data_IF_398217932673
#
_entry.id   IF_398217932673
#
_cell.length_a   1.000
_cell.length_b   1.000
_cell.length_c   1.000
_cell.angle_alpha   90.00
_cell.angle_beta   90.00
_cell.angle_gamma   90.00
#
_symmetry.space_group_name_H-M   'P 1'
#
loop_
_entity.id
_entity.type
_entity.pdbx_description
1 polymer ?
#
# COMPACT_ATOMS: atom_id res chain seq x y z
N UNK A 1 -28.13 13.45 21.55
CA UNK A 1 -26.46 14.11 22.19
C UNK A 1 -26.01 14.48 20.95
N UNK A 2 -24.59 14.16 20.86
CA UNK A 2 -23.42 14.25 19.53
C UNK A 2 -22.27 13.48 20.27
N UNK A 3 -21.35 13.11 19.29
CA UNK A 3 -20.39 12.40 20.32
C UNK A 3 -18.99 12.75 18.85
N UNK A 4 -17.73 12.84 19.88
CA UNK A 4 -16.87 13.38 18.75
C UNK A 4 -15.81 11.72 18.78
N UNK A 5 -15.44 11.65 17.30
CA UNK A 5 -14.51 11.00 16.67
C UNK A 5 -12.98 10.76 17.56
N UNK A 6 -12.38 9.65 17.81
CA UNK A 6 -11.64 9.11 18.36
C UNK A 6 -10.46 9.27 17.48
N UNK A 7 -10.83 8.91 16.04
CA UNK A 7 -10.05 8.66 14.99
C UNK A 7 -9.38 9.77 13.93
N UNK A 8 -10.25 11.53 14.17
CA UNK A 8 -10.41 12.62 13.26
C UNK A 8 -11.27 13.90 14.44
N UNK A 9 -11.76 13.45 15.34
CA UNK A 9 -11.96 14.95 16.38
C UNK A 9 -13.39 15.69 16.18
N UNK A 10 -14.00 15.07 14.51
CA UNK A 10 -15.21 15.75 14.20
C UNK A 10 -16.23 15.13 14.85
N UNK A 11 -17.07 16.35 15.31
CA UNK A 11 -18.08 15.69 16.49
C UNK A 11 -19.80 15.16 15.26
N UNK A 12 -20.07 14.55 15.40
CA UNK A 12 -21.20 13.79 15.25
C UNK A 12 -22.80 13.36 15.40
N UNK A 13 -23.64 13.64 15.09
CA UNK A 13 -25.23 13.15 15.86
C UNK A 13 -25.19 11.53 16.20
N UNK A 14 -25.84 11.68 17.57
CA UNK A 14 -26.23 10.61 18.04
C UNK A 14 -26.29 9.66 17.52
N UNK A 15 -27.27 9.48 16.54
CA UNK A 15 -27.91 8.80 15.17
C UNK A 15 -27.04 7.96 14.75
N UNK A 16 -25.90 8.99 14.42
CA UNK A 16 -24.67 8.46 13.33
C UNK A 16 -23.98 7.00 13.79
N UNK A 17 -24.34 5.99 13.53
CA UNK A 17 -22.93 4.55 13.93
C UNK A 17 -21.81 4.93 13.51
N UNK A 18 -21.58 6.12 12.09
CA UNK A 18 -20.03 5.94 11.66
C UNK A 18 -19.96 7.62 11.98
N UNK A 19 -18.42 7.95 11.62
CA UNK A 19 -18.32 9.08 11.50
C UNK A 19 -18.11 9.65 10.12
N UNK A 20 -19.27 10.97 10.18
CA UNK A 20 -18.96 11.70 8.66
C UNK A 20 -17.97 11.78 7.77
N UNK A 21 -17.30 12.08 8.60
CA UNK A 21 -15.96 12.52 7.93
C UNK A 21 -14.83 11.81 7.34
N UNK A 22 -14.57 10.39 8.36
CA UNK A 22 -13.54 9.63 8.31
C UNK A 22 -14.24 8.57 8.63
N UNK A 23 -15.02 7.53 8.71
CA UNK A 23 -15.93 6.51 8.03
C UNK A 23 -15.67 5.25 9.31
N UNK A 24 -14.98 6.57 10.75
CA UNK A 24 -14.28 5.55 12.08
C UNK A 24 -16.15 5.16 12.55
N UNK A 25 -16.43 3.69 12.71
CA UNK A 25 -17.32 3.59 13.44
C UNK A 25 -17.22 4.43 14.68
N UNK A 26 -19.01 4.37 15.34
CA UNK A 26 -19.32 5.24 16.61
C UNK A 26 -18.61 3.73 17.63
N UNK A 27 -17.75 4.49 18.90
CA UNK A 27 -17.36 3.46 19.92
C UNK A 27 -18.41 3.07 20.64
N UNK A 28 -18.68 2.16 20.66
CA UNK A 28 -19.94 1.11 21.99
C UNK A 28 -19.37 1.74 23.24
N UNK A 29 -20.00 1.61 23.81
CA UNK A 29 -19.95 2.02 25.19
C UNK A 29 -19.49 3.80 25.97
N UNK A 30 -19.40 4.50 25.25
CA UNK A 30 -19.79 6.01 25.24
C UNK A 30 -20.89 6.36 26.17
N UNK A 31 -20.78 6.14 27.24
CA UNK A 31 -22.21 6.53 28.34
C UNK A 31 -21.37 7.55 29.04
N UNK A 32 -22.07 8.56 29.87
CA UNK A 32 -21.27 9.08 30.53
C UNK A 32 -21.04 8.50 31.98
N UNK A 33 -20.19 8.77 33.11
CA UNK A 33 -20.01 8.51 34.19
C UNK A 33 -21.29 8.66 34.87
N UNK A 34 -21.75 7.74 35.32
CA UNK A 34 -23.21 7.36 36.50
C UNK A 34 -22.42 8.01 38.10
N UNK A 35 -22.98 9.19 38.43
CA UNK A 35 -22.83 9.36 39.89
C UNK A 35 -23.07 8.20 40.91
N UNK A 36 -21.97 8.15 42.14
CA UNK A 36 -22.24 6.82 42.66
C UNK A 36 -22.71 8.12 43.78
N UNK A 37 -23.91 7.42 44.27
CA UNK A 37 -24.46 7.70 45.79
C UNK A 37 -22.90 7.06 46.72
N UNK A 38 -22.89 8.09 47.58
CA UNK A 38 -21.39 7.82 48.83
C UNK A 38 -22.40 7.56 50.30
N UNK A 39 -21.54 6.14 50.63
CA UNK A 39 -21.97 5.69 52.14
C UNK A 39 -21.01 5.55 52.35
N UNK A 40 -20.53 6.26 53.88
CA UNK A 40 -19.51 6.19 54.86
C UNK A 40 -20.26 5.62 56.29
N UNK A 41 -19.41 4.84 56.89
CA UNK A 41 -17.77 4.85 57.42
C UNK A 41 -17.56 3.47 58.08
N UNK A 42 -16.66 2.94 58.24
CA UNK A 42 -15.89 3.43 59.72
C UNK A 42 -14.63 2.75 59.58
N UNK A 43 -13.44 2.67 60.72
CA UNK A 43 -12.30 2.89 59.82
C UNK A 43 -11.17 2.26 60.45
N UNK A 44 -9.78 1.65 60.10
CA UNK A 44 -8.87 1.71 60.48
C UNK A 44 -8.32 0.45 61.44
N UNK A 45 -7.49 -0.39 61.58
CA UNK A 45 -6.61 -0.95 62.16
C UNK A 45 -5.10 -0.84 61.53
N UNK A 46 -3.81 -0.48 62.35
CA UNK A 46 -2.38 -0.46 62.32
C UNK A 46 -1.62 -1.36 62.56
N UNK A 47 -0.75 -2.19 61.73
CA UNK A 47 0.56 -3.07 62.31
C UNK A 47 1.52 -3.02 61.50
N UNK A 48 2.81 -3.58 61.71
CA UNK A 48 4.20 -3.61 61.15
C UNK A 48 5.43 -3.79 62.01
N UNK A 49 6.36 -4.08 61.88
CA UNK A 49 7.04 -4.64 60.58
C UNK A 49 7.73 -6.17 61.21
N UNK A 50 9.12 -6.90 60.51
CA UNK A 50 9.98 -7.64 60.41
C UNK A 50 9.40 -8.97 61.05
N UNK A 51 10.38 -10.33 60.75
CA UNK A 51 11.89 -9.67 60.18
C UNK A 51 12.03 -11.83 59.95
N UNK A 52 13.52 -11.59 59.13
CA UNK A 52 14.22 -12.88 58.63
C UNK A 52 13.63 -14.46 58.69
N UNK A 53 14.31 -15.15 57.73
CA UNK A 53 15.50 -16.33 57.40
C UNK A 53 15.48 -16.42 55.94
N UNK A 54 17.23 -16.90 56.28
CA UNK A 54 18.01 -17.07 54.58
C UNK A 54 18.17 -18.60 54.73
N UNK A 55 18.35 -18.83 53.48
CA UNK A 55 19.30 -19.78 52.89
C UNK A 55 18.77 -19.87 51.26
N UNK A 56 19.94 -19.88 50.20
CA UNK A 56 21.16 -19.72 49.95
C UNK A 56 21.52 -20.75 49.38
N UNK A 57 22.03 -20.96 48.29
CA UNK A 57 22.58 -21.62 46.92
C UNK A 57 22.46 -21.01 45.71
N UNK A 58 23.01 -20.47 44.75
CA UNK A 58 24.66 -20.18 44.68
C UNK A 58 24.80 -20.67 43.61
N UNK A 59 24.87 -20.35 42.33
CA UNK A 59 26.47 -20.59 41.48
C UNK A 59 25.07 -19.78 40.05
N UNK A 60 25.84 -18.52 39.71
CA UNK A 60 27.11 -18.35 39.04
C UNK A 60 26.75 -18.04 37.39
N UNK A 61 26.35 -16.62 37.11
CA UNK A 61 27.72 -16.06 36.38
C UNK A 61 27.88 -16.17 34.84
N UNK A 62 28.01 -15.70 33.90
CA UNK A 62 27.79 -14.37 33.65
C UNK A 62 28.23 -13.77 32.11
N UNK A 63 26.88 -13.13 31.25
CA UNK A 63 27.15 -11.85 30.74
C UNK A 63 28.02 -11.81 29.17
N UNK A 64 27.85 -11.09 28.32
CA UNK A 64 28.67 -11.02 27.12
C UNK A 64 30.03 -10.27 26.47
N UNK A 65 30.34 -10.64 25.78
CA UNK A 65 31.41 -9.91 25.06
C UNK A 65 31.13 -9.34 23.24
N UNK A 66 31.91 -8.09 22.82
CA UNK A 66 31.70 -7.51 21.67
C UNK A 66 32.97 -7.68 20.58
N UNK A 67 32.50 -7.53 19.47
CA UNK A 67 33.57 -7.86 17.94
C UNK A 67 34.87 -6.71 18.28
N UNK A 68 35.79 -7.25 17.42
CA UNK A 68 36.89 -6.79 16.93
C UNK A 68 37.24 -7.13 15.64
N UNK A 69 38.44 -6.28 15.26
CA UNK A 69 38.73 -6.71 13.87
C UNK A 69 40.06 -6.28 13.28
N UNK A 70 40.41 -6.92 12.80
CA UNK A 70 42.44 -6.22 12.54
C UNK A 70 42.72 -6.73 10.94
N UNK A 71 43.85 -6.30 10.65
CA UNK A 71 44.51 -6.59 9.22
C UNK A 71 45.91 -6.84 8.76
N UNK A 72 46.44 -6.34 7.96
CA UNK A 72 47.64 -6.41 6.81
C UNK A 72 48.59 -7.64 6.94
N UNK A 73 49.72 -7.94 6.37
CA UNK A 73 49.86 -7.35 4.88
C UNK A 73 50.76 -8.54 4.65
N UNK A 74 51.38 -8.58 2.76
CA UNK A 74 52.50 -8.83 2.42
C UNK A 74 52.46 -8.55 0.99
N UNK A 75 53.72 -8.24 -0.01
CA UNK A 75 53.80 -8.82 -1.87
C UNK A 75 55.91 -8.79 -1.86
N UNK A 76 55.89 -9.20 -2.79
CA UNK A 76 55.97 -8.38 -4.33
C UNK A 76 56.37 -9.72 -5.74
N UNK A 77 56.57 -9.13 -6.69
CA UNK A 77 56.47 -8.15 -7.86
C UNK A 77 57.58 -8.06 -8.38
N UNK A 78 57.91 -8.41 -9.37
CA UNK A 78 58.73 -8.64 -11.06
C UNK A 78 58.05 -9.50 -11.93
N UNK A 79 58.27 -9.91 -13.01
CA UNK A 79 58.82 -8.88 -14.16
C UNK A 79 59.29 -9.59 -15.34
N UNK A 80 59.53 -9.07 -16.24
CA UNK A 80 59.81 -9.10 -18.11
C UNK A 80 59.41 -10.48 -18.93
N UNK A 81 59.80 -10.46 -20.19
CA UNK A 81 60.11 -9.35 -21.32
C UNK A 81 59.31 -9.93 -22.67
N UNK A 82 59.03 -8.95 -23.58
CA UNK A 82 58.51 -9.60 -25.22
C UNK A 82 59.95 -10.59 -25.95
N UNK A 83 60.00 -10.99 -27.24
CA UNK A 83 59.00 -9.88 -28.31
C UNK A 83 58.48 -10.21 -29.58
N UNK A 84 57.77 -10.38 -30.11
CA UNK A 84 57.68 -10.77 -31.84
C UNK A 84 58.17 -10.46 -32.95
N UNK A 85 58.17 -10.58 -34.15
CA UNK A 85 56.66 -10.67 -34.90
C UNK A 85 56.56 -11.23 -36.27
N UNK A 86 55.47 -11.38 -36.84
CA UNK A 86 55.42 -11.39 -38.46
C UNK A 86 54.41 -12.79 -38.86
N UNK A 87 53.30 -13.10 -39.69
CA UNK A 87 52.57 -11.90 -40.13
C UNK A 87 51.68 -12.41 -41.40
N UNK A 88 50.66 -11.34 -41.60
CA UNK A 88 49.44 -11.47 -42.43
C UNK A 88 48.42 -12.48 -42.21
N UNK A 89 47.32 -12.63 -41.83
CA UNK A 89 46.39 -12.05 -43.18
C UNK A 89 45.18 -10.96 -42.94
N UNK A 90 45.06 -10.05 -43.88
CA UNK A 90 44.09 -9.17 -43.67
C UNK A 90 42.83 -10.03 -45.02
N UNK A 91 41.63 -9.71 -44.14
CA UNK A 91 40.02 -10.30 -44.66
C UNK A 91 39.66 -8.78 -44.32
N UNK A 92 39.00 -7.91 -45.30
CA UNK A 92 37.99 -6.69 -45.49
C UNK A 92 37.22 -6.77 -44.97
N UNK A 93 36.84 -5.54 -43.62
CA UNK A 93 35.16 -6.32 -43.00
C UNK A 93 34.06 -5.68 -44.04
N UNK A 94 33.12 -6.95 -44.50
CA UNK A 94 31.91 -6.49 -44.95
C UNK A 94 31.32 -6.54 -43.77
N UNK A 95 29.90 -4.91 -43.54
CA UNK A 95 29.14 -4.96 -42.64
C UNK A 95 28.36 -5.54 -42.92
N UNK A 96 27.66 -6.40 -42.10
CA UNK A 96 26.56 -7.60 -42.32
C UNK A 96 25.83 -6.30 -42.62
N UNK A 97 24.46 -7.22 -43.63
CA UNK A 97 23.93 -5.94 -44.73
C UNK A 97 22.38 -5.35 -43.27
N UNK A 98 22.57 -3.86 -43.30
CA UNK A 98 22.03 -2.58 -42.35
C UNK A 98 20.53 -2.97 -43.00
N UNK A 99 19.51 -3.88 -42.92
CA UNK A 99 18.58 -4.14 -44.02
C UNK A 99 17.47 -5.28 -42.49
N UNK A 100 17.80 -5.37 -41.49
CA UNK A 100 16.84 -5.52 -40.75
C UNK A 100 16.45 -4.75 -39.50
N UNK A 101 16.71 -3.30 -39.62
CA UNK A 101 16.18 -2.48 -38.35
C UNK A 101 14.74 -1.69 -38.85
N UNK A 102 14.53 -1.81 -40.20
CA UNK A 102 12.89 -1.68 -40.83
C UNK A 102 12.07 -2.17 -40.22
N UNK A 103 11.59 -2.81 -39.09
CA UNK A 103 10.10 -3.84 -39.13
C UNK A 103 10.42 -3.66 -37.82
N UNK A 104 10.71 -3.33 -36.72
CA UNK A 104 10.47 -3.10 -35.53
C UNK A 104 9.87 -1.96 -35.10
N UNK A 105 9.03 -0.72 -36.19
CA UNK A 105 8.28 0.36 -36.16
C UNK A 105 7.11 -0.49 -36.54
N UNK A 106 6.56 -1.60 -35.20
CA UNK A 106 5.38 -1.60 -35.28
C UNK A 106 4.65 -0.61 -34.59
N UNK A 107 3.56 -0.09 -35.15
CA UNK A 107 2.66 1.19 -34.81
C UNK A 107 1.79 0.51 -33.63
N UNK A 108 2.75 0.91 -32.53
CA UNK A 108 2.57 1.03 -31.05
C UNK A 108 1.87 2.31 -30.85
N UNK A 109 0.12 2.26 -31.48
CA UNK A 109 -0.94 3.46 -30.96
C UNK A 109 -0.75 3.16 -29.53
N UNK A 110 -0.69 4.52 -28.57
CA UNK A 110 -0.73 4.20 -27.05
C UNK A 110 -2.37 4.05 -26.70
N UNK A 111 -2.32 2.65 -26.41
CA UNK A 111 -3.35 2.32 -25.97
C UNK A 111 -3.65 3.45 -25.18
N UNK A 112 -5.44 3.65 -25.27
CA UNK A 112 -5.22 5.18 -23.41
C UNK A 112 -7.05 4.28 -22.88
N UNK A 113 -6.22 3.68 -21.65
CA UNK A 113 -7.07 3.69 -20.33
C UNK A 113 -8.31 4.29 -20.04
N UNK A 114 -9.37 4.38 -19.57
CA UNK A 114 -9.89 5.50 -19.11
C UNK A 114 -10.54 4.79 -18.05
N UNK A 115 -10.86 5.23 -17.23
CA UNK A 115 -11.61 4.63 -15.57
C UNK A 115 -12.94 5.36 -16.04
N UNK A 116 -14.04 4.54 -16.39
CA UNK A 116 -15.73 5.49 -16.52
C UNK A 116 -16.62 4.91 -15.16
N UNK A 117 -17.28 5.62 -14.85
CA UNK A 117 -18.15 5.31 -13.95
C UNK A 117 -19.27 4.93 -14.43
N UNK A 118 -19.74 3.50 -13.25
CA UNK A 118 -20.77 2.92 -13.95
C UNK A 118 -21.84 3.69 -13.31
N UNK A 119 -21.70 3.62 -12.01
CA UNK A 119 -22.60 3.77 -10.42
C UNK A 119 -21.35 4.25 -9.66
N UNK A 120 -22.59 5.25 -8.86
CA UNK A 120 -21.67 6.06 -7.48
C UNK A 120 -22.35 6.78 -6.80
N UNK A 121 -22.74 6.96 -5.23
CA UNK A 121 -23.68 7.99 -4.51
C UNK A 121 -23.66 9.27 -5.65
N UNK A 122 -22.31 9.92 -5.75
CA UNK A 122 -22.20 11.30 -6.57
C UNK A 122 -22.11 11.13 -7.78
N UNK A 123 -23.85 11.03 -7.85
CA UNK A 123 -24.63 10.87 -9.56
C UNK A 123 -24.22 11.03 -10.65
N UNK A 124 -23.85 12.84 -10.26
CA UNK A 124 -23.01 13.31 -11.52
C UNK A 124 -22.39 12.92 -12.05
N UNK A 125 -21.11 11.94 -11.69
CA UNK A 125 -20.26 11.14 -12.39
C UNK A 125 -20.51 10.25 -13.69
N UNK A 126 -21.38 9.90 -12.86
CA UNK A 126 -21.79 8.24 -13.44
C UNK A 126 -22.18 8.79 -14.89
N UNK A 127 -20.91 7.73 -15.66
CA UNK A 127 -21.01 7.63 -17.32
C UNK A 127 -20.00 8.23 -17.42
N UNK A 128 -19.23 9.83 -16.82
CA UNK A 128 -18.13 10.23 -16.77
C UNK A 128 -17.15 9.78 -17.16
N UNK A 129 -15.59 9.73 -18.45
CA UNK A 129 -14.67 8.97 -18.24
C UNK A 129 -13.66 9.90 -17.57
N UNK A 130 -12.71 8.89 -17.02
CA UNK A 130 -10.87 10.27 -16.32
C UNK A 130 -10.01 8.97 -17.30
N UNK A 131 -9.12 9.95 -17.83
CA UNK A 131 -8.04 9.21 -18.56
C UNK A 131 -7.06 8.39 -17.61
N UNK A 132 -6.85 7.49 -18.13
CA UNK A 132 -5.71 6.85 -16.98
C UNK A 132 -4.23 6.80 -17.78
N UNK A 133 -3.70 8.08 -17.66
CA UNK A 133 -1.87 8.69 -18.41
C UNK A 133 -0.94 7.70 -17.51
N UNK A 134 -1.15 6.86 -17.61
CA UNK A 134 0.16 5.65 -17.28
C UNK A 134 2.02 6.37 -17.80
N UNK A 135 1.71 7.21 -18.83
CA UNK A 135 3.21 8.02 -19.41
C UNK A 135 3.22 9.06 -18.15
N UNK A 136 2.22 9.91 -17.44
CA UNK A 136 2.45 10.40 -16.30
C UNK A 136 2.68 9.92 -15.00
N UNK A 137 1.92 8.58 -14.87
CA UNK A 137 1.94 8.44 -13.47
C UNK A 137 2.38 6.97 -13.39
N UNK A 138 3.44 6.28 -13.39
CA UNK A 138 3.72 4.87 -13.28
C UNK A 138 2.70 4.50 -11.80
N UNK A 139 1.87 4.64 -11.51
CA UNK A 139 0.63 4.05 -10.57
C UNK A 139 -0.34 5.21 -10.31
N UNK A 140 -1.65 5.09 -9.96
CA UNK A 140 -2.56 5.67 -10.38
C UNK A 140 -3.46 5.76 -9.56
N UNK A 141 -3.45 6.69 -8.34
CA UNK A 141 -3.84 6.18 -7.05
C UNK A 141 -5.49 6.23 -6.96
N UNK A 142 -6.12 5.50 -6.20
CA UNK A 142 -7.65 5.87 -6.16
C UNK A 142 -8.47 6.39 -4.68
N UNK A 143 -9.37 6.71 -4.43
CA UNK A 143 -9.70 7.14 -3.02
C UNK A 143 -10.67 8.40 -2.78
N UNK A 144 -11.17 8.83 -1.80
CA UNK A 144 -11.88 9.59 -1.34
C UNK A 144 -11.14 10.99 -1.28
N UNK A 145 -9.74 10.90 -0.65
CA UNK A 145 -9.10 11.81 -0.42
C UNK A 145 -8.68 12.70 -1.75
N UNK A 146 -8.45 14.12 -1.45
CA UNK A 146 -8.19 14.72 -2.67
C UNK A 146 -6.66 14.50 -2.87
N UNK A 147 -5.81 13.91 -2.02
CA UNK A 147 -4.40 13.66 -2.06
C UNK A 147 -4.36 12.62 -3.30
N UNK A 148 -5.83 11.75 -3.78
CA UNK A 148 -5.43 10.88 -4.91
C UNK A 148 -5.19 11.50 -6.31
N UNK A 149 -5.33 10.71 -7.44
CA UNK A 149 -4.92 10.97 -8.50
C UNK A 149 -6.62 10.82 -9.63
N UNK A 150 -7.22 10.19 -8.73
CA UNK A 150 -8.71 9.87 -8.88
C UNK A 150 -9.32 10.03 -7.77
N UNK A 151 -10.28 11.17 -7.43
CA UNK A 151 -10.76 11.67 -6.30
C UNK A 151 -12.06 10.72 -6.41
N UNK A 152 -12.54 10.04 -5.77
CA UNK A 152 -14.10 9.43 -5.50
C UNK A 152 -14.88 10.10 -4.68
N UNK A 153 -15.71 10.65 -4.63
CA UNK A 153 -16.79 11.55 -3.23
C UNK A 153 -17.44 10.58 -3.33
N UNK A 154 -17.18 9.50 -1.85
CA UNK A 154 -18.02 8.65 -1.90
C UNK A 154 -17.53 8.03 -0.38
N UNK A 155 -18.38 8.14 0.63
CA UNK A 155 -17.78 7.96 2.16
C UNK A 155 -17.74 6.08 2.40
N UNK A 156 -18.20 5.23 1.70
CA UNK A 156 -17.81 3.96 1.69
C UNK A 156 -16.30 3.73 0.96
N UNK A 157 -15.73 4.33 0.38
CA UNK A 157 -14.31 4.11 -0.42
C UNK A 157 -13.61 5.01 0.81
N UNK A 158 -12.27 4.23 0.95
CA UNK A 158 -11.77 4.63 1.97
C UNK A 158 -10.57 6.03 1.31
N UNK A 159 -10.22 6.80 2.33
CA UNK A 159 -9.36 7.88 2.02
C UNK A 159 -7.97 7.79 0.62
N UNK A 160 -7.26 6.90 0.97
CA UNK A 160 -7.02 5.84 -0.20
C UNK A 160 -7.42 4.50 -0.14
N UNK A 161 -7.51 4.32 -1.14
CA UNK A 161 -8.85 3.02 -1.29
C UNK A 161 -8.04 2.15 -2.14
N UNK A 162 -7.80 1.86 -3.19
CA UNK A 162 -7.23 1.31 -4.65
C UNK A 162 -5.81 2.04 -5.10
N UNK A 163 -4.77 1.13 -6.01
CA UNK A 163 -3.85 1.41 -6.10
C UNK A 163 -4.09 0.77 -7.81
N UNK A 164 -3.90 1.79 -9.27
CA UNK A 164 -3.78 1.28 -10.53
C UNK A 164 -2.08 1.32 -11.15
N UNK A 165 -1.93 0.22 -12.12
CA UNK A 165 -0.66 0.07 -12.27
C UNK A 165 -0.49 -0.25 -13.63
N UNK A 166 0.21 0.10 -14.30
CA UNK A 166 0.87 -0.58 -15.55
C UNK A 166 1.86 -0.73 -15.82
N UNK A 167 2.63 -2.56 -16.08
CA UNK A 167 3.41 -3.10 -15.92
C UNK A 167 3.82 -4.16 -17.12
N UNK A 168 4.74 -3.81 -17.93
CA UNK A 168 4.55 -4.84 -18.91
C UNK A 168 3.83 -4.95 -20.00
N UNK A 169 2.71 -3.90 -20.11
CA UNK A 169 1.77 -3.88 -20.99
C UNK A 169 0.23 -4.43 -20.01
N UNK A 170 0.67 -4.91 -19.03
CA UNK A 170 -0.65 -5.48 -18.73
C UNK A 170 -0.85 -4.61 -17.03
N UNK A 171 -2.48 -4.25 -16.84
CA UNK A 171 -2.62 -3.63 -15.74
C UNK A 171 -3.65 -4.11 -14.73
N UNK A 172 -3.09 -3.44 -13.90
CA UNK A 172 -3.18 -4.08 -12.37
C UNK A 172 -4.09 -3.18 -11.21
N UNK A 173 -4.59 -4.09 -10.37
CA UNK A 173 -5.32 -3.31 -9.46
C UNK A 173 -4.86 -4.14 -8.08
N UNK A 174 -4.33 -3.06 -6.91
CA UNK A 174 -3.97 -3.49 -5.42
C UNK A 174 -5.09 -2.41 -4.63
N UNK A 175 -5.20 -3.55 -3.48
CA UNK A 175 -6.36 -3.24 -2.40
C UNK A 175 -5.05 -2.16 -1.69
N UNK A 176 -5.48 -1.20 -1.01
CA UNK A 176 -4.68 -0.59 -0.10
C UNK A 176 -4.75 -0.52 1.29
N UNK A 177 -5.41 -1.49 1.78
CA UNK A 177 -6.08 -2.34 3.01
C UNK A 177 -7.55 -1.60 2.86
N UNK A 178 -8.67 -1.33 2.21
CA UNK A 178 -9.63 -0.50 2.15
C UNK A 178 -10.54 -1.12 3.28
N UNK A 179 -11.60 -0.34 3.62
CA UNK A 179 -12.33 -0.43 4.88
C UNK A 179 -13.57 -1.52 4.23
N UNK A 180 -13.92 -1.34 3.33
CA UNK A 180 -15.03 -1.96 2.54
C UNK A 180 -14.67 -2.91 1.51
N UNK A 181 -13.56 -2.93 0.73
CA UNK A 181 -12.68 -4.09 -0.24
C UNK A 181 -12.80 -2.91 -1.50
N UNK A 182 -11.78 -3.51 -2.73
CA UNK A 182 -11.94 -3.86 -3.68
C UNK A 182 -12.11 -5.02 -4.36
N UNK A 183 -13.11 -4.94 -5.19
CA UNK A 183 -12.97 -6.13 -5.99
C UNK A 183 -13.80 -5.99 -7.50
N UNK A 184 -13.34 -7.39 -8.37
CA UNK A 184 -13.60 -7.68 -10.06
C UNK A 184 -14.16 -8.65 -10.38
N UNK A 185 -15.08 -8.22 -10.68
CA UNK A 185 -16.39 -8.70 -11.62
C UNK A 185 -15.74 -9.77 -12.41
N UNK A 186 -16.06 -11.18 -12.17
CA UNK A 186 -15.58 -12.57 -12.94
C UNK A 186 -16.32 -12.89 -14.58
N UNK A 187 -17.61 -12.03 -14.26
CA UNK A 187 -18.44 -12.37 -14.78
C UNK A 187 -19.53 -13.01 -14.34
N UNK A 188 -20.09 -13.60 -13.28
CA UNK A 188 -20.67 -13.94 -12.14
C UNK A 188 -21.02 -13.35 -11.15
N UNK A 189 -19.77 -12.96 -10.44
CA UNK A 189 -19.66 -12.21 -8.96
C UNK A 189 -18.63 -11.29 -8.94
N UNK A 190 -18.73 -10.58 -7.98
CA UNK A 190 -17.56 -9.68 -7.38
C UNK A 190 -17.06 -10.21 -6.80
N UNK A 191 -15.96 -10.75 -7.17
CA UNK A 191 -14.42 -11.15 -6.47
C UNK A 191 -13.42 -10.18 -5.73
N UNK A 192 -12.68 -10.69 -4.21
CA UNK A 192 -11.96 -9.76 -3.73
C UNK A 192 -11.00 -9.48 -3.96
N UNK A 193 -10.40 -8.32 -4.07
CA UNK A 193 -8.83 -8.44 -4.86
C UNK A 193 -7.84 -8.58 -3.81
N UNK A 194 -6.81 -9.42 -4.21
CA UNK A 194 -5.91 -10.15 -3.14
C UNK A 194 -4.39 -9.55 -3.19
N UNK A 195 -3.92 -8.83 -2.48
CA UNK A 195 -2.78 -8.31 -3.38
C UNK A 195 -2.75 -7.46 -4.81
N UNK A 196 -1.61 -7.58 -5.82
CA UNK A 196 -1.52 -7.30 -6.94
C UNK A 196 -2.22 -8.37 -8.07
N UNK A 197 -3.40 -7.53 -8.05
CA UNK A 197 -4.38 -9.00 -9.40
C UNK A 197 -4.13 -8.26 -10.61
N UNK A 198 -4.04 -8.79 -11.54
CA UNK A 198 -4.13 -8.30 -12.98
C UNK A 198 -5.53 -8.25 -13.46
N UNK A 199 -5.69 -7.44 -13.93
CA UNK A 199 -7.33 -6.21 -14.87
C UNK A 199 -6.99 -6.89 -16.14
N UNK A 200 -8.30 -6.49 -16.91
CA UNK A 200 -8.14 -6.26 -18.59
C UNK A 200 -9.65 -5.43 -18.30
N UNK A 201 -9.10 -4.81 -20.06
CA UNK A 201 -9.82 -4.01 -20.61
C UNK A 201 -11.16 -4.59 -20.48
N UNK A 202 -11.97 -3.37 -20.29
CA UNK A 202 -13.42 -3.94 -19.80
C UNK A 202 -13.94 -4.37 -18.76
N UNK A 203 -12.68 -4.58 -17.96
CA UNK A 203 -13.15 -5.53 -16.16
C UNK A 203 -13.69 -4.32 -15.42
N UNK A 204 -15.11 -4.94 -15.20
CA UNK A 204 -15.77 -3.82 -14.06
C UNK A 204 -15.10 -4.12 -12.66
N UNK A 205 -15.31 -2.81 -11.80
CA UNK A 205 -14.04 -2.35 -10.31
C UNK A 205 -15.88 -2.18 -9.56
N UNK A 206 -15.76 -2.96 -8.04
CA UNK A 206 -16.73 -2.16 -7.69
C UNK A 206 -15.46 -1.86 -6.30
N UNK A 207 -15.61 -1.06 -5.66
CA UNK A 207 -15.07 0.45 -4.53
C UNK A 207 -15.61 0.59 -3.48
N UNK A 208 -15.50 -0.45 -2.40
CA UNK A 208 -16.34 -0.31 -1.30
C UNK A 208 -17.87 -0.80 -1.57
N UNK A 209 -18.77 -0.07 -1.23
CA UNK A 209 -20.45 -1.15 -1.71
C UNK A 209 -20.99 -0.34 -2.67
N UNK A 210 -20.81 0.74 -2.70
CA UNK A 210 -22.06 1.74 -3.66
C UNK A 210 -21.66 2.41 -5.03
N UNK A 211 -19.89 2.78 -5.42
CA UNK A 211 -19.06 2.69 -6.24
C UNK A 211 -18.59 1.46 -7.20
N UNK A 212 -19.21 1.71 -8.68
CA UNK A 212 -19.05 0.59 -9.78
C UNK A 212 -18.40 1.53 -10.50
N UNK A 213 -17.03 1.21 -11.40
CA UNK A 213 -16.54 1.78 -12.24
C UNK A 213 -15.72 0.48 -13.25
N UNK A 214 -15.47 0.78 -14.44
CA UNK A 214 -15.43 -0.13 -15.62
C UNK A 214 -13.79 0.72 -16.46
N UNK A 215 -13.13 -0.29 -16.42
CA UNK A 215 -11.83 -0.10 -17.34
C UNK A 215 -12.51 -0.03 -18.87
N UNK A 216 -12.22 0.78 -19.32
CA UNK A 216 -12.32 1.32 -20.70
C UNK A 216 -10.89 1.13 -21.71
N UNK A 217 -10.51 1.29 -22.83
CA UNK A 217 -9.82 1.27 -23.95
C UNK A 217 -10.07 1.31 -24.97
N UNK A 218 -9.32 2.31 -25.66
CA UNK A 218 -9.86 3.27 -27.16
C UNK A 218 -8.23 3.31 -27.67
#
# INVERSE_FOLDING_TARGET
MTWKCPVCGYENTDDALFCIQCGAKRPEGAQQPQAQPAEASQPAEVQAPQQVTIDQQAQQEAQPAEPQAEAQPASPTVASTEPAPQATQQTTPQPPTAQLSQQVEVQQQAQKYYLQFIATPASALNKMKVPLDFDVFESISIGRSPENVIVIPDSEVSRRHAVLSLSNGKLYIEDLNSTNGTYVYDGKLFQPVKGKQEIQANSIIKLGNSTIVKIVRE
#
